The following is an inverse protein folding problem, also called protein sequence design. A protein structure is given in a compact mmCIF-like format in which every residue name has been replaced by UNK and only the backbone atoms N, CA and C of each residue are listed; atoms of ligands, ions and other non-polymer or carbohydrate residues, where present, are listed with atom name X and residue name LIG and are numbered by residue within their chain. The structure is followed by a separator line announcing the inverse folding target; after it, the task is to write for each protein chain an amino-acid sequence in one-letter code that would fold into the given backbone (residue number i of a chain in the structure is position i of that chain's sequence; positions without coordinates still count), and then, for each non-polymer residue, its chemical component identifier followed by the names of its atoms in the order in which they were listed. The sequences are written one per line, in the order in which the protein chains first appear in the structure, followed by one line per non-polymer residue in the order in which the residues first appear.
data_IF_206052984747
#
_entry.id   IF_206052984747
#
_cell.length_a   1.000
_cell.length_b   1.000
_cell.length_c   1.000
_cell.angle_alpha   90.00
_cell.angle_beta   90.00
_cell.angle_gamma   90.00
#
_symmetry.space_group_name_H-M   'P 1'
#
loop_
_entity.id
_entity.type
_entity.pdbx_description
1 polymer ?
#
# COMPACT_ATOMS: atom_id res chain seq x y z
N UNK A 1 -19.73 -22.75 16.29
CA UNK A 1 -18.86 -23.73 16.45
C UNK A 1 -18.47 -23.39 14.54
N UNK A 2 -19.33 -22.96 13.53
CA UNK A 2 -19.46 -22.87 12.39
C UNK A 2 -18.19 -21.86 12.12
N UNK A 3 -17.76 -20.68 12.85
CA UNK A 3 -16.78 -19.67 12.70
C UNK A 3 -15.32 -20.40 13.30
N UNK A 4 -15.48 -21.29 14.33
CA UNK A 4 -14.77 -21.53 14.53
C UNK A 4 -13.57 -22.77 13.49
N UNK A 5 -14.20 -23.53 12.94
CA UNK A 5 -14.17 -24.07 11.89
C UNK A 5 -13.10 -23.44 10.78
N UNK A 6 -13.67 -22.42 10.42
CA UNK A 6 -13.37 -21.35 9.15
C UNK A 6 -12.19 -20.34 9.59
N UNK A 7 -12.56 -19.44 10.50
CA UNK A 7 -11.50 -18.54 11.28
C UNK A 7 -10.59 -19.57 12.29
N UNK A 8 -10.90 -20.82 12.60
CA UNK A 8 -9.68 -21.82 13.34
C UNK A 8 -9.03 -22.43 12.29
N UNK A 9 -9.41 -23.19 11.35
CA UNK A 9 -9.06 -23.95 10.77
C UNK A 9 -7.67 -22.58 9.53
N UNK A 10 -8.19 -21.66 9.45
CA UNK A 10 -7.30 -21.07 8.91
C UNK A 10 -6.07 -19.81 9.87
N UNK A 11 -6.28 -19.87 10.87
CA UNK A 11 -5.63 -19.41 11.98
C UNK A 11 -4.74 -20.80 12.07
N UNK A 12 -4.75 -21.95 12.23
CA UNK A 12 -3.75 -22.89 12.78
C UNK A 12 -3.25 -23.24 11.43
N UNK A 13 -3.46 -22.79 10.19
CA UNK A 13 -2.88 -23.18 9.17
C UNK A 13 -1.69 -22.21 8.98
N UNK A 14 -2.04 -20.88 9.66
CA UNK A 14 -1.03 -19.64 9.63
C UNK A 14 0.29 -19.87 10.25
N UNK A 15 -0.34 -20.26 11.36
CA UNK A 15 0.15 -20.36 12.85
C UNK A 15 1.33 -21.93 12.20
N UNK A 16 0.83 -22.83 11.62
CA UNK A 16 2.14 -23.59 10.97
C UNK A 16 2.66 -23.41 9.73
N UNK A 17 2.96 -22.16 9.60
CA UNK A 17 3.79 -21.26 8.16
C UNK A 17 3.24 -21.67 7.19
N UNK A 18 2.04 -22.21 6.79
CA UNK A 18 1.40 -22.25 5.70
C UNK A 18 1.05 -20.86 4.82
N UNK A 19 1.32 -20.39 3.68
CA UNK A 19 1.12 -19.37 3.29
C UNK A 19 -0.23 -18.88 2.69
N UNK A 20 -0.41 -17.26 3.79
CA UNK A 20 -1.54 -17.27 3.51
C UNK A 20 -2.94 -17.06 2.52
N UNK A 21 -2.34 -17.48 1.35
CA UNK A 21 -3.60 -17.70 0.04
C UNK A 21 -3.34 -19.21 0.32
N UNK A 22 -2.61 -19.85 0.52
CA UNK A 22 -2.90 -21.08 0.66
C UNK A 22 -3.97 -22.14 1.48
N UNK A 23 -3.70 -20.95 2.67
CA UNK A 23 -4.40 -21.21 3.92
C UNK A 23 -5.74 -20.73 3.94
N UNK A 24 -6.38 -19.97 2.96
CA UNK A 24 -7.49 -19.18 2.89
C UNK A 24 -8.07 -20.04 2.08
N UNK A 25 -7.65 -20.89 0.57
CA UNK A 25 -8.22 -21.76 0.02
C UNK A 25 -8.70 -23.31 1.04
N UNK A 26 -7.55 -23.97 1.78
CA UNK A 26 -8.08 -24.92 3.05
C UNK A 26 -8.96 -24.71 3.60
N UNK A 27 -8.73 -23.51 3.97
CA UNK A 27 -10.03 -23.27 4.98
C UNK A 27 -11.03 -23.28 4.68
N UNK A 28 -11.33 -22.56 3.86
CA UNK A 28 -12.98 -22.75 2.85
C UNK A 28 -13.00 -24.04 2.69
N UNK A 29 -12.08 -25.04 2.13
CA UNK A 29 -12.37 -26.58 1.62
C UNK A 29 -12.65 -26.98 3.19
N UNK A 30 -12.21 -26.77 3.98
CA UNK A 30 -12.80 -27.22 5.32
C UNK A 30 -14.08 -26.93 5.99
N UNK A 31 -14.21 -25.86 5.59
CA UNK A 31 -15.46 -25.17 6.41
C UNK A 31 -16.78 -25.48 4.94
N UNK A 32 -16.64 -25.76 3.84
CA UNK A 32 -17.31 -26.44 2.74
C UNK A 32 -17.55 -27.63 3.13
N UNK A 33 -16.59 -28.61 3.77
CA UNK A 33 -16.98 -29.58 4.17
C UNK A 33 -17.66 -30.21 5.38
N UNK A 34 -17.27 -29.09 5.96
CA UNK A 34 -18.12 -29.32 7.73
C UNK A 34 -19.80 -28.30 7.00
N UNK A 35 -19.98 -28.03 6.36
CA UNK A 35 -21.14 -27.50 6.31
C UNK A 35 -21.86 -28.16 5.26
N UNK A 36 -21.51 -29.16 4.51
CA UNK A 36 -21.99 -30.17 3.44
C UNK A 36 -22.00 -29.56 2.37
N UNK A 37 -20.91 -28.77 2.09
CA UNK A 37 -21.49 -28.10 0.92
C UNK A 37 -20.55 -28.69 -0.52
N UNK A 38 -21.08 -28.60 -1.91
CA UNK A 38 -20.37 -29.30 -2.43
C UNK A 38 -19.19 -28.65 -3.18
N UNK A 39 -17.89 -29.18 -3.02
CA UNK A 39 -16.72 -28.58 -3.29
C UNK A 39 -16.72 -28.22 -4.81
N UNK A 40 -17.34 -28.48 -5.92
CA UNK A 40 -17.48 -27.59 -7.02
C UNK A 40 -17.81 -26.08 -7.04
N UNK A 41 -18.99 -26.05 -5.87
CA UNK A 41 -19.30 -24.51 -5.52
C UNK A 41 -17.88 -23.68 -5.36
N UNK A 42 -17.40 -24.45 -4.28
CA UNK A 42 -15.70 -23.67 -3.91
C UNK A 42 -14.55 -23.40 -5.28
N UNK A 43 -14.25 -24.50 -5.66
CA UNK A 43 -13.56 -24.29 -7.01
C UNK A 43 -14.45 -23.52 -7.99
N UNK A 44 -15.83 -23.27 -8.16
CA UNK A 44 -16.13 -22.08 -9.14
C UNK A 44 -16.11 -21.12 -8.66
N UNK A 45 -16.09 -20.46 -6.99
CA UNK A 45 -15.67 -19.59 -6.32
C UNK A 45 -14.36 -18.65 -6.71
N UNK A 46 -13.37 -19.93 -6.58
CA UNK A 46 -11.95 -19.54 -7.09
C UNK A 46 -12.44 -18.94 -8.22
N UNK A 47 -12.24 -19.99 -9.29
CA UNK A 47 -12.30 -19.24 -10.49
C UNK A 47 -13.18 -17.72 -10.57
N UNK A 48 -14.41 -17.55 -10.69
CA UNK A 48 -15.15 -16.76 -10.44
C UNK A 48 -14.17 -15.39 -9.73
N UNK A 49 -13.51 -15.52 -8.93
CA UNK A 49 -12.68 -14.64 -7.91
C UNK A 49 -11.88 -14.14 -8.87
N UNK A 50 -11.00 -14.72 -9.99
CA UNK A 50 -10.39 -14.40 -11.27
C UNK A 50 -10.95 -13.75 -12.19
N UNK A 51 -11.89 -13.95 -13.01
CA UNK A 51 -12.69 -13.84 -13.68
C UNK A 51 -13.04 -11.98 -13.63
N UNK A 52 -12.54 -11.20 -13.02
CA UNK A 52 -13.18 -10.06 -12.80
C UNK A 52 -11.88 -9.08 -14.06
N UNK A 53 -12.86 -8.03 -14.61
CA UNK A 53 -11.65 -7.02 -15.79
C UNK A 53 -11.37 -5.90 -14.57
N UNK A 54 -11.19 -5.67 -13.71
CA UNK A 54 -11.18 -4.39 -13.06
C UNK A 54 -9.63 -4.86 -12.39
N UNK A 55 -9.56 -6.75 -12.65
CA UNK A 55 -8.10 -7.41 -11.84
C UNK A 55 -6.61 -6.90 -12.85
N UNK A 56 -7.40 -7.08 -13.79
CA UNK A 56 -6.15 -6.77 -15.10
C UNK A 56 -5.21 -5.36 -14.83
N UNK A 57 -6.15 -4.62 -14.25
CA UNK A 57 -5.16 -3.41 -13.58
C UNK A 57 -4.25 -3.97 -12.67
N UNK A 58 -4.20 -4.72 -11.64
CA UNK A 58 -3.11 -5.01 -10.96
C UNK A 58 -1.45 -5.67 -11.98
N UNK A 59 -2.06 -6.45 -12.68
CA UNK A 59 -0.64 -6.82 -13.60
C UNK A 59 0.37 -5.98 -14.00
N UNK A 60 -0.40 -4.92 -14.72
CA UNK A 60 -0.06 -3.66 -15.58
C UNK A 60 0.80 -2.45 -14.62
N UNK A 61 -0.04 -2.24 -13.69
CA UNK A 61 -0.04 -1.61 -12.53
C UNK A 61 1.96 -1.93 -11.71
N UNK A 62 1.55 -3.17 -11.52
CA UNK A 62 2.96 -3.95 -11.22
C UNK A 62 4.13 -4.07 -12.22
N UNK A 63 3.77 -4.39 -13.60
CA UNK A 63 4.78 -4.43 -14.72
C UNK A 63 5.21 -2.56 -14.64
N UNK A 64 4.51 -1.81 -14.57
CA UNK A 64 4.18 -0.47 -14.73
C UNK A 64 5.88 -0.03 -13.88
N UNK A 65 5.23 -0.39 -12.85
CA UNK A 65 6.42 0.09 -11.55
C UNK A 65 7.64 -0.82 -11.17
N UNK A 66 7.46 -2.09 -11.71
CA UNK A 66 9.06 -2.70 -11.87
C UNK A 66 9.40 -1.66 -12.97
N UNK A 67 8.90 -1.75 -14.25
CA UNK A 67 9.77 -0.80 -15.48
C UNK A 67 10.58 0.17 -14.68
N UNK A 68 9.48 0.99 -14.42
CA UNK A 68 10.00 2.58 -13.67
C UNK A 68 11.17 2.37 -12.52
N UNK A 69 10.83 1.39 -11.33
CA UNK A 69 11.71 0.80 -10.68
C UNK A 69 13.15 0.78 -10.85
N UNK A 70 13.36 -0.62 -11.64
CA UNK A 70 14.44 -0.36 -12.37
C UNK A 70 15.22 0.02 -13.52
N UNK A 71 14.27 0.86 -13.96
CA UNK A 71 14.74 2.03 -14.80
C UNK A 71 14.84 3.53 -14.55
N UNK A 72 16.30 3.07 -13.08
CA UNK A 72 16.64 4.39 -12.69
C UNK A 72 15.73 5.34 -11.90
N UNK A 73 14.43 5.78 -12.50
CA UNK A 73 13.18 6.56 -11.90
C UNK A 73 13.52 6.71 -11.04
N UNK A 74 13.18 5.92 -9.81
CA UNK A 74 13.85 6.23 -8.14
C UNK A 74 15.20 7.35 -8.22
N UNK A 75 15.85 7.09 -8.76
CA UNK A 75 17.39 8.20 -8.56
C UNK A 75 16.80 9.48 -9.25
N UNK A 76 16.14 9.53 -10.29
CA UNK A 76 15.43 11.52 -10.98
C UNK A 76 14.69 12.08 -9.70
N UNK A 77 14.06 10.77 -9.31
CA UNK A 77 12.48 11.31 -8.10
C UNK A 77 13.57 11.87 -7.07
N UNK A 78 14.17 11.10 -6.74
CA UNK A 78 15.44 11.67 -5.55
C UNK A 78 15.92 13.03 -5.54
N UNK A 79 16.77 13.07 -6.85
CA UNK A 79 17.28 14.28 -7.45
C UNK A 79 16.17 14.98 -7.47
N UNK A 80 15.43 15.04 -7.73
CA UNK A 80 13.76 16.10 -8.37
C UNK A 80 13.38 16.93 -6.36
N UNK A 81 13.50 15.87 -5.52
CA UNK A 81 12.99 16.11 -4.20
C UNK A 81 13.93 16.66 -3.71
N UNK A 82 15.49 16.47 -4.06
CA UNK A 82 16.64 17.50 -3.32
C UNK A 82 16.76 19.11 -3.80
N UNK A 83 16.10 19.31 -4.86
CA UNK A 83 15.61 20.21 -5.43
C UNK A 83 14.58 21.55 -4.38
N UNK A 84 13.82 20.72 -3.90
CA UNK A 84 13.22 21.12 -2.86
C UNK A 84 13.20 21.46 -1.57
N UNK A 85 13.64 20.57 -0.69
CA UNK A 85 14.33 20.29 0.39
C UNK A 85 15.55 19.92 0.75
N UNK A 86 16.35 19.86 -0.18
CA UNK A 86 17.94 19.20 -0.07
C UNK A 86 18.55 19.46 1.40
N UNK A 87 18.44 21.21 1.17
CA UNK A 87 19.03 21.72 1.74
C UNK A 87 18.99 22.80 3.20
N UNK A 88 17.82 22.04 3.51
CA UNK A 88 17.32 21.68 4.87
C UNK A 88 18.33 21.32 5.86
N UNK A 89 17.90 21.23 7.12
CA UNK A 89 18.75 20.75 8.28
C UNK A 89 17.72 19.32 8.64
N UNK A 90 18.01 18.32 8.42
CA UNK A 90 17.43 17.04 8.20
C UNK A 90 17.53 16.89 6.64
N UNK A 91 17.80 17.54 5.70
CA UNK A 91 17.35 18.20 4.33
C UNK A 91 17.18 16.26 3.19
N UNK A 92 18.30 15.62 3.83
CA UNK A 92 18.15 14.49 2.99
C UNK A 92 16.91 13.01 3.73
N UNK A 93 16.63 13.29 4.76
CA UNK A 93 15.73 12.84 5.06
C UNK A 93 14.35 13.11 5.14
N UNK A 94 13.79 14.29 4.47
CA UNK A 94 13.08 15.41 4.12
C UNK A 94 13.13 14.70 2.75
N UNK A 95 14.38 14.77 1.78
CA UNK A 95 13.95 14.07 0.17
C UNK A 95 13.68 12.77 0.54
N UNK A 96 13.74 11.60 1.35
CA UNK A 96 13.17 10.91 1.44
C UNK A 96 12.27 10.74 1.54
N UNK A 97 11.51 11.20 2.50
CA UNK A 97 9.69 11.01 2.91
C UNK A 97 9.28 11.79 0.99
N UNK A 98 9.60 12.84 0.52
CA UNK A 98 9.34 13.31 -0.76
C UNK A 98 9.52 12.38 -2.42
N UNK A 99 10.62 11.94 -1.84
CA UNK A 99 10.79 11.06 -2.88
C UNK A 99 10.13 9.48 -3.31
N UNK A 100 9.81 9.09 -1.99
CA UNK A 100 8.98 7.85 -1.32
C UNK A 100 7.29 8.40 -1.81
N UNK A 101 6.62 9.62 -1.43
CA UNK A 101 5.50 10.39 -1.92
C UNK A 101 5.32 10.54 -3.43
N UNK A 102 6.42 10.55 -4.38
CA UNK A 102 6.43 11.05 -6.09
C UNK A 102 6.85 9.49 -6.48
N UNK A 103 7.51 8.49 -5.88
CA UNK A 103 8.03 7.02 -6.16
C UNK A 103 6.68 6.37 -6.29
N UNK A 104 6.10 6.20 -4.99
CA UNK A 104 4.71 5.93 -4.68
C UNK A 104 3.67 6.29 -6.06
N UNK A 105 3.54 7.07 -6.27
CA UNK A 105 2.91 7.59 -7.52
C UNK A 105 2.69 6.53 -9.01
N UNK A 106 3.49 6.14 -8.82
CA UNK A 106 4.43 5.08 -9.86
C UNK A 106 4.06 3.54 -9.56
N UNK A 107 5.13 3.12 -8.16
CA UNK A 107 5.19 1.90 -7.92
C UNK A 107 3.67 0.84 -6.97
N UNK A 108 3.05 2.16 -6.21
CA UNK A 108 1.53 1.46 -5.30
C UNK A 108 1.70 0.63 -4.27
N UNK A 109 3.32 0.25 -4.08
CA UNK A 109 3.89 -0.50 -2.68
C UNK A 109 5.07 -0.35 -2.13
N UNK A 110 4.41 -0.27 -0.50
CA UNK A 110 5.31 -0.14 0.27
C UNK A 110 6.81 -0.58 -0.12
N UNK A 111 6.96 -2.34 -0.22
CA UNK A 111 8.09 -2.45 -0.19
C UNK A 111 9.05 -2.24 -1.39
N UNK A 112 8.24 -2.47 -2.67
CA UNK A 112 9.01 -1.83 -4.01
C UNK A 112 9.41 -0.50 -3.67
N UNK A 113 8.58 0.96 -2.94
CA UNK A 113 9.24 2.02 -2.50
C UNK A 113 10.51 1.64 -1.96
N UNK A 114 10.31 1.20 -0.78
CA UNK A 114 11.52 1.08 0.06
C UNK A 114 12.87 0.32 -0.17
N UNK A 115 12.42 -0.88 -1.00
CA UNK A 115 13.59 -1.44 -2.05
C UNK A 115 14.55 -0.57 -2.94
N UNK A 116 13.36 0.53 -3.64
CA UNK A 116 14.11 1.27 -4.76
C UNK A 116 14.46 2.72 -4.32
N UNK A 117 13.63 3.00 -3.46
CA UNK A 117 14.14 4.57 -2.61
C UNK A 117 15.16 4.21 -1.57
N UNK A 118 15.14 2.98 -0.89
CA UNK A 118 16.22 3.01 0.42
C UNK A 118 16.94 2.41 -0.37
N UNK A 119 17.40 1.63 -1.07
CA UNK A 119 18.79 1.64 -2.13
C UNK A 119 19.60 2.56 -2.42
N UNK A 120 18.85 3.80 -2.71
CA UNK A 120 19.39 5.08 -3.28
C UNK A 120 19.71 5.93 -1.92
N UNK A 121 18.91 6.18 -0.84
CA UNK A 121 18.99 6.85 -0.19
C UNK A 121 19.92 6.53 1.23
N UNK A 122 19.67 5.26 1.91
CA UNK A 122 20.19 4.61 3.01
C UNK A 122 21.32 5.23 3.09
N UNK A 123 22.32 4.31 1.30
CA UNK A 123 23.35 4.89 1.52
C UNK A 123 24.11 6.24 1.30
N UNK A 124 23.57 7.48 1.28
CA UNK A 124 23.36 8.46 0.72
C UNK A 124 23.25 9.38 1.90
N UNK A 125 22.45 9.24 3.06
CA UNK A 125 22.67 9.74 4.14
C UNK A 125 23.45 9.15 5.13
N UNK A 126 23.39 7.79 4.97
CA UNK A 126 25.01 7.69 6.21
C UNK A 126 25.81 8.28 5.46
N UNK A 127 26.42 8.09 3.85
CA UNK A 127 27.82 8.69 3.58
C UNK A 127 27.60 10.22 4.46
N UNK A 128 26.57 11.57 4.61
CA UNK A 128 26.36 12.64 5.14
C UNK A 128 25.94 12.51 6.60
N UNK A 129 26.61 11.09 7.24
CA UNK A 129 26.69 11.37 8.95
C UNK A 129 25.53 10.79 9.60
N UNK A 130 24.33 10.70 8.85
CA UNK A 130 23.03 10.26 9.72
C UNK A 130 23.45 9.02 9.85
N UNK A 131 22.74 8.86 11.36
CA UNK A 131 22.81 7.41 11.66
C UNK A 131 21.98 6.23 10.81
N UNK A 132 22.41 4.95 10.71
CA UNK A 132 22.05 4.13 9.91
C UNK A 132 20.53 3.67 10.10
N UNK A 133 19.85 3.52 10.95
CA UNK A 133 19.07 2.84 11.81
C UNK A 133 18.07 4.01 11.09
N UNK A 134 18.21 5.58 12.09
CA UNK A 134 17.45 6.67 11.45
C UNK A 134 17.15 6.93 9.98
N UNK A 135 17.74 6.36 8.86
CA UNK A 135 18.13 6.58 7.79
C UNK A 135 17.02 5.05 7.37
N UNK A 136 16.74 3.93 7.70
CA UNK A 136 16.36 2.74 7.51
C UNK A 136 14.67 3.20 7.89
N UNK A 137 14.45 3.64 9.00
CA UNK A 137 13.25 4.06 10.05
C UNK A 137 12.39 5.42 8.82
N UNK A 138 13.44 6.37 8.24
CA UNK A 138 12.50 7.69 7.69
C UNK A 138 12.18 6.73 6.49
N UNK A 139 12.80 5.72 5.94
CA UNK A 139 12.61 4.97 4.51
C UNK A 139 11.33 4.43 4.21
N UNK A 140 11.67 3.17 5.65
CA UNK A 140 10.54 2.34 5.71
C UNK A 140 9.37 3.06 5.88
N UNK A 141 9.37 3.92 7.16
CA UNK A 141 7.95 4.98 7.43
C UNK A 141 7.37 5.82 6.10
N UNK A 142 8.26 6.21 5.33
CA UNK A 142 8.03 6.99 3.86
C UNK A 142 7.25 6.22 3.23
N UNK A 143 7.47 4.95 2.87
CA UNK A 143 7.37 3.98 1.96
C UNK A 143 5.94 3.68 2.01
N UNK A 144 5.65 3.94 3.32
CA UNK A 144 4.16 3.91 3.28
C UNK A 144 2.87 4.78 2.91
N UNK A 145 3.10 6.22 2.49
CA UNK A 145 3.06 6.73 1.61
C UNK A 145 2.34 6.41 0.08
N UNK A 146 3.10 5.74 -0.49
CA UNK A 146 2.74 4.75 -1.68
C UNK A 146 1.84 3.43 -1.59
N UNK A 147 1.36 3.67 -0.38
CA UNK A 147 0.01 2.58 -0.54
C UNK A 147 -1.20 3.32 -0.79
N UNK A 148 -1.02 4.57 -0.52
CA UNK A 148 -2.33 5.78 -0.67
C UNK A 148 -2.52 6.62 -1.38
N UNK A 149 -0.96 6.78 -2.21
CA UNK A 149 -1.23 8.00 -3.18
C UNK A 149 -1.71 7.16 -4.50
N UNK A 150 -2.55 7.62 -5.34
CA UNK A 150 -2.90 6.66 -6.60
C UNK A 150 -1.35 6.68 -7.33
N UNK A 151 -1.26 5.62 -8.62
CA UNK A 151 -2.13 4.30 -8.50
C UNK A 151 -1.87 3.21 -7.56
N UNK A 152 -2.90 2.85 -6.32
CA UNK A 152 -2.36 2.39 -5.49
C UNK A 152 -3.22 0.46 -5.70
N UNK A 153 -2.74 -0.05 -6.43
CA UNK A 153 -3.20 -1.62 -6.18
C UNK A 153 -3.89 -2.31 -5.00
N UNK A 154 -3.71 -1.76 -4.02
CA UNK A 154 -4.47 -1.89 -3.03
C UNK A 154 -6.02 -1.33 -2.73
N UNK A 155 -5.49 -0.56 -3.59
CA UNK A 155 -7.32 0.29 -4.02
C UNK A 155 -8.21 -0.31 -4.74
N UNK A 156 -7.46 -1.32 -5.45
CA UNK A 156 -8.09 -2.06 -6.66
C UNK A 156 -8.58 -2.96 -5.89
N UNK A 157 -7.78 -3.66 -5.39
CA UNK A 157 -8.25 -5.02 -3.94
C UNK A 157 -9.36 -4.85 -3.41
N UNK A 158 -9.53 -3.55 -2.42
CA UNK A 158 -10.50 -3.22 -1.46
C UNK A 158 -11.68 -2.94 -2.17
N UNK A 159 -11.59 -2.20 -3.44
CA UNK A 159 -12.73 -1.77 -4.36
C UNK A 159 -13.23 -3.37 -4.70
N UNK A 160 -12.66 -4.35 -5.23
CA UNK A 160 -12.97 -5.80 -5.13
C UNK A 160 -13.80 -6.41 -4.02
N UNK A 161 -12.70 -6.42 -2.79
CA UNK A 161 -13.16 -7.03 -1.67
C UNK A 161 -15.19 -6.53 -1.23
N UNK A 162 -15.04 -4.96 -1.96
CA UNK A 162 -16.27 -4.34 -1.32
C UNK A 162 -17.21 -5.05 -2.08
N UNK A 163 -17.13 -5.97 -3.20
CA UNK A 163 -18.26 -6.13 -4.06
C UNK A 163 -18.47 -5.39 -5.87
N UNK A 164 -16.94 -5.14 -5.78
CA UNK A 164 -17.02 -4.28 -7.14
C UNK A 164 -17.63 -3.15 -7.01
N UNK A 165 -18.90 -2.47 -5.69
CA UNK A 165 -19.76 -1.45 -5.87
C UNK A 165 -19.08 -0.02 -6.00
N UNK A 166 -17.79 -0.01 -5.24
CA UNK A 166 -16.99 1.10 -4.75
C UNK A 166 -15.80 1.38 -6.06
N UNK A 167 -16.35 2.97 -6.45
CA UNK A 167 -15.03 3.06 -7.78
C UNK A 167 -13.32 3.09 -7.41
N UNK A 168 -12.95 2.59 -8.10
CA UNK A 168 -11.58 2.83 -7.81
C UNK A 168 -11.43 4.08 -8.20
N UNK A 169 -11.54 5.00 -9.65
CA UNK A 169 -11.11 6.61 -9.44
C UNK A 169 -11.12 7.42 -7.92
N UNK A 170 -12.69 6.92 -7.74
CA UNK A 170 -13.10 7.81 -6.13
C UNK A 170 -12.44 7.01 -5.18
N UNK A 171 -11.83 5.60 -5.25
CA UNK A 171 -10.60 5.45 -4.02
C UNK A 171 -9.21 6.17 -4.23
N UNK A 172 -9.08 6.25 -5.71
CA UNK A 172 -7.70 6.71 -5.87
C UNK A 172 -7.66 8.48 -5.77
N UNK A 173 -8.69 8.86 -5.77
CA UNK A 173 -8.82 10.24 -5.65
C UNK A 173 -8.61 10.23 -3.58
N UNK A 174 -9.64 9.08 -3.37
CA UNK A 174 -9.58 9.69 -1.51
C UNK A 174 -8.26 9.46 -1.07
N UNK A 175 -7.42 8.59 -1.67
CA UNK A 175 -6.08 8.33 -1.02
C UNK A 175 -5.26 9.81 -0.79
N UNK A 176 -5.09 10.91 -2.16
CA UNK A 176 -4.21 11.62 -1.96
C UNK A 176 -4.10 12.46 -1.07
N UNK A 177 -5.16 12.91 -0.36
CA UNK A 177 -4.41 14.17 0.92
C UNK A 177 -4.18 13.18 1.68
N UNK A 178 -4.59 11.99 2.26
CA UNK A 178 -4.35 10.55 3.30
C UNK A 178 -2.72 10.51 2.97
N UNK A 179 -2.50 10.34 1.96
CA UNK A 179 -1.52 10.03 1.76
C UNK A 179 0.13 11.24 2.06
N UNK A 180 -0.50 12.50 1.79
CA UNK A 180 -0.18 13.64 1.93
C UNK A 180 0.08 14.09 3.46
N UNK A 181 -1.36 13.81 4.25
CA UNK A 181 -1.32 13.90 5.52
C UNK A 181 0.04 13.56 6.23
N UNK A 182 0.22 12.03 5.65
CA UNK A 182 0.63 11.25 6.62
C UNK A 182 2.52 11.41 6.02
N UNK A 183 2.90 12.11 5.23
CA UNK A 183 3.82 12.60 4.41
C UNK A 183 4.35 13.73 5.26
N UNK A 184 3.03 14.88 5.75
CA UNK A 184 3.46 15.95 6.47
C UNK A 184 3.54 15.55 8.03
N UNK A 185 3.11 14.89 8.29
CA UNK A 185 3.42 14.43 9.91
C UNK A 185 4.86 13.45 9.81
N UNK A 186 5.04 13.04 9.08
CA UNK A 186 6.36 12.31 8.98
C UNK A 186 7.69 14.02 8.82
N UNK A 187 7.62 14.73 7.93
CA UNK A 187 7.80 15.32 7.80
C UNK A 187 7.88 16.48 9.33
N UNK A 188 6.79 16.84 9.77
CA UNK A 188 7.11 17.29 11.30
C UNK A 188 8.08 16.88 11.91
N UNK A 189 7.79 15.08 12.51
CA UNK A 189 8.83 14.48 13.03
C UNK A 189 10.00 14.52 12.75
N UNK A 190 10.39 14.76 11.50
CA UNK A 190 11.60 14.76 11.01
C UNK A 190 12.59 16.46 11.38
N UNK A 191 11.85 17.58 10.93
CA UNK A 191 12.07 18.64 11.48
C UNK A 191 12.45 18.73 13.05
N UNK A 192 11.45 18.21 13.89
CA UNK A 192 11.69 17.71 15.34
C UNK A 192 13.15 17.46 15.91
N UNK A 193 12.91 15.73 15.31
CA UNK A 193 13.97 15.31 15.41
C UNK A 193 15.78 16.05 14.85
N UNK A 194 15.37 16.67 14.00
CA UNK A 194 16.64 17.31 13.06
C UNK A 194 17.29 18.25 14.14
N UNK A 195 16.13 19.10 14.40
CA UNK A 195 16.16 20.34 15.46
C UNK A 195 16.97 19.82 16.85
N UNK A 196 16.57 18.65 17.36
CA UNK A 196 17.07 18.20 18.40
C UNK A 196 18.41 17.28 18.19
N UNK A 197 17.93 16.49 17.67
CA UNK A 197 19.39 15.83 17.12
C UNK A 197 20.60 16.18 16.05
N UNK A 198 20.58 17.59 15.72
CA UNK A 198 21.68 18.40 15.60
C UNK A 198 22.23 17.47 13.59
N UNK A 199 21.01 16.82 13.14
CA UNK A 199 21.46 16.17 12.30
C UNK A 199 22.17 17.39 10.66
N UNK A 200 22.48 16.59 9.94
CA UNK A 200 23.13 17.47 8.57
C UNK A 200 22.39 18.28 7.61
N UNK A 201 23.31 19.19 7.46
CA UNK A 201 22.76 19.67 6.40
C UNK A 201 22.89 19.85 5.11
N UNK A 202 21.93 19.18 3.94
CA UNK A 202 22.54 19.11 2.63
C UNK A 202 23.21 20.51 2.06
N UNK A 203 23.72 19.87 0.77
CA UNK A 203 24.56 21.00 0.20
C UNK A 203 23.04 21.50 -1.39
N UNK A 204 22.67 22.87 -1.49
CA UNK A 204 21.62 23.24 -2.22
C UNK A 204 22.43 22.45 -3.26
N UNK A 205 21.04 22.32 -4.41
CA UNK A 205 21.33 22.19 -5.71
C UNK A 205 21.78 23.26 -6.77
N UNK A 206 23.03 23.31 -7.52
CA UNK A 206 23.15 24.46 -8.09
C UNK A 206 21.95 24.97 -9.16
N UNK A 207 21.15 26.17 -9.29
CA UNK A 207 20.51 26.46 -10.14
C UNK A 207 20.63 26.30 -11.56
N UNK A 208 21.83 26.16 -11.89
CA UNK A 208 22.17 25.69 -13.92
C UNK A 208 21.56 24.18 -13.67
N UNK A 209 21.78 23.07 -12.79
CA UNK A 209 21.27 21.66 -12.93
C UNK A 209 19.91 21.52 -12.39
N UNK A 210 18.75 22.50 -12.39
CA UNK A 210 18.28 22.18 -12.01
C UNK A 210 16.82 22.00 -13.16
N UNK A 211 16.43 22.89 -14.16
CA UNK A 211 16.02 22.27 -15.61
C UNK A 211 16.18 20.89 -16.04
N UNK A 212 17.53 20.32 -16.04
CA UNK A 212 17.67 19.25 -16.65
C UNK A 212 17.18 18.32 -15.52
N UNK A 213 17.45 18.04 -13.87
CA UNK A 213 16.77 17.59 -12.86
C UNK A 213 15.30 17.14 -13.19
N UNK A 214 14.51 18.57 -13.57
CA UNK A 214 13.11 18.90 -13.77
C UNK A 214 12.70 18.09 -15.04
N UNK A 215 13.47 17.67 -15.72
CA UNK A 215 12.72 17.12 -17.55
C UNK A 215 13.38 15.93 -17.38
N UNK A 216 14.52 15.62 -16.40
CA UNK A 216 14.60 14.05 -16.43
C UNK A 216 13.45 13.26 -15.75
N UNK A 217 12.55 14.12 -14.45
CA UNK A 217 11.99 13.49 -13.31
C UNK A 217 10.53 13.41 -14.24
N UNK A 218 10.74 14.52 -15.01
CA UNK A 218 9.14 14.85 -15.88
C UNK A 218 8.76 13.71 -16.58
N UNK A 219 9.51 13.07 -17.45
CA UNK A 219 9.20 11.86 -18.18
C UNK A 219 8.58 11.04 -17.60
N UNK A 220 8.92 10.22 -15.86
CA UNK A 220 8.06 9.95 -15.30
C UNK A 220 7.19 10.49 -14.47
N UNK A 221 7.06 11.57 -14.49
CA UNK A 221 5.41 12.03 -13.57
C UNK A 221 4.44 12.01 -14.94
N UNK A 222 4.77 12.19 -15.77
CA UNK A 222 3.78 12.13 -16.71
C UNK A 222 3.59 10.92 -16.50
N UNK A 223 3.41 9.81 -15.80
CA UNK A 223 2.84 8.01 -16.24
C UNK A 223 1.85 8.36 -14.79
N UNK A 224 1.96 9.00 -14.38
CA UNK A 224 0.96 9.65 -13.27
C UNK A 224 0.10 10.43 -13.73
N UNK A 225 0.09 11.46 -14.57
CA UNK A 225 -0.88 12.56 -15.05
C UNK A 225 -1.52 11.45 -16.20
N UNK A 226 -0.61 10.43 -16.80
CA UNK A 226 -1.96 9.73 -17.87
C UNK A 226 -2.76 8.72 -16.99
N UNK A 227 -2.52 8.28 -15.91
CA UNK A 227 -3.23 7.47 -15.27
C UNK A 227 -4.28 8.71 -14.47
N UNK A 228 -3.80 9.18 -13.73
CA UNK A 228 -5.14 10.11 -13.24
C UNK A 228 -5.86 10.85 -13.96
N UNK A 229 -5.00 11.45 -14.90
CA UNK A 229 -5.40 12.58 -15.94
C UNK A 229 -6.51 11.78 -16.73
N UNK A 230 -6.17 10.53 -17.59
CA UNK A 230 -7.12 9.27 -18.26
C UNK A 230 -8.53 9.11 -17.11
N UNK A 231 -8.17 8.99 -16.35
CA UNK A 231 -9.42 8.62 -15.01
C UNK A 231 -10.35 9.21 -14.96
N UNK A 232 -9.78 10.70 -14.90
CA UNK A 232 -10.76 11.65 -13.94
C UNK A 232 -11.51 12.33 -15.13
N UNK A 233 -10.26 12.13 -16.49
CA UNK A 233 -12.00 13.07 -18.06
C UNK A 233 -12.57 11.65 -18.07
N UNK A 234 -12.28 11.03 -17.51
CA UNK A 234 -13.58 10.06 -18.18
C UNK A 234 -13.09 8.84 -19.52
N UNK A 235 -11.90 9.35 -20.00
CA UNK A 235 -11.39 8.44 -21.44
C UNK A 235 -10.97 7.73 -21.18
N UNK A 236 -10.35 7.02 -19.97
CA UNK A 236 -9.98 5.84 -19.76
C UNK A 236 -10.53 5.20 -18.69
N UNK A 237 -10.58 3.95 -18.33
CA UNK A 237 -11.23 3.05 -17.14
C UNK A 237 -9.79 2.55 -16.33
N UNK A 238 -9.91 2.14 -14.92
CA UNK A 238 -8.19 2.06 -14.26
C UNK A 238 -7.31 0.60 -14.94
N UNK A 239 -8.24 0.09 -15.48
CA UNK A 239 -7.61 -1.08 -16.32
C UNK A 239 -6.79 -0.48 -17.77
N UNK A 240 -7.54 0.12 -18.46
CA UNK A 240 -6.92 0.72 -19.62
C UNK A 240 -5.74 1.62 -19.48
N UNK A 241 -6.16 2.65 -18.42
CA UNK A 241 -4.96 3.60 -17.70
C UNK A 241 -3.98 2.80 -17.53
N UNK A 242 -4.04 1.55 -16.66
CA UNK A 242 -2.72 1.07 -16.21
C UNK A 242 -2.12 0.77 -17.78
N UNK A 243 -2.81 -0.16 -18.43
CA UNK A 243 -2.05 -0.58 -19.63
C UNK A 243 -1.54 0.35 -20.68
N UNK A 244 -1.82 1.56 -20.80
CA UNK A 244 -1.28 2.83 -21.54
C UNK A 244 -0.27 3.21 -20.49
N UNK A 245 -0.12 3.92 -18.89
CA UNK A 245 0.84 3.78 -18.45
C UNK A 245 1.91 2.74 -18.18
N UNK A 246 1.44 1.55 -18.52
CA UNK A 246 3.08 0.66 -18.31
C UNK A 246 3.72 0.42 -19.76
N UNK A 247 2.77 0.84 -20.82
CA UNK A 247 3.48 1.14 -22.13
C UNK A 247 4.38 2.18 -22.21
N UNK A 248 3.63 3.53 -22.16
CA UNK A 248 4.77 4.51 -21.59
C UNK A 248 5.59 4.56 -20.92
N UNK A 249 5.55 3.53 -19.73
CA UNK A 249 7.01 3.73 -18.44
C UNK A 249 7.88 2.29 -19.33
N UNK A 250 7.52 1.63 -20.43
CA UNK A 250 8.67 0.60 -21.06
C UNK A 250 9.09 1.58 -22.20
N UNK A 251 8.37 2.44 -23.17
CA UNK A 251 8.97 3.47 -23.93
C UNK A 251 9.93 4.76 -23.21
N UNK A 252 9.50 4.82 -22.13
CA UNK A 252 10.85 5.88 -21.46
C UNK A 252 12.12 5.51 -20.76
N UNK A 253 11.58 4.10 -20.45
CA UNK A 253 13.09 3.38 -19.56
C UNK A 253 13.54 2.84 -20.75
N UNK A 254 13.16 2.13 -21.87
CA UNK A 254 14.23 1.53 -22.93
C UNK A 254 14.56 2.88 -24.28
N UNK A 255 14.03 3.68 -24.16
CA UNK A 255 14.28 4.77 -25.79
C UNK A 255 14.72 5.88 -25.41
N UNK A 256 14.40 6.57 -23.74
CA UNK A 256 14.51 7.50 -23.31
C UNK A 256 15.59 7.48 -21.98
N UNK A 257 15.62 6.80 -21.17
CA UNK A 257 16.39 7.10 -20.05
C UNK A 257 17.90 5.85 -20.74
N UNK A 258 17.16 4.68 -21.49
CA UNK A 258 17.83 3.36 -21.82
C UNK A 258 19.29 3.27 -20.50
N UNK A 259 18.58 3.33 -19.51
CA UNK A 259 19.16 2.53 -18.00
C UNK A 259 19.13 0.79 -17.50
N UNK A 260 17.95 0.45 -18.58
CA UNK A 260 17.41 -0.68 -18.44
C UNK A 260 18.02 -1.08 -19.90
N UNK A 261 18.73 -2.61 -20.12
CA UNK A 261 19.25 -3.48 -21.03
C UNK A 261 18.43 -4.49 -21.62
N UNK A 262 17.89 -4.77 -22.57
CA UNK A 262 16.93 -5.66 -23.37
C UNK A 262 17.33 -7.13 -22.69
N UNK A 263 18.86 -7.33 -22.50
CA UNK A 263 18.80 -9.22 -22.07
C UNK A 263 18.41 -9.25 -20.43
N UNK A 264 17.61 -7.98 -19.58
CA UNK A 264 17.19 -8.55 -18.70
C UNK A 264 15.90 -8.22 -18.70
N UNK A 265 15.58 -7.54 -19.61
CA UNK A 265 13.79 -7.60 -19.62
C UNK A 265 13.36 -9.28 -19.36
N UNK A 266 13.56 -10.29 -19.52
CA UNK A 266 12.84 -11.67 -19.15
C UNK A 266 13.14 -11.65 -17.56
N UNK A 267 14.46 -11.57 -17.04
CA UNK A 267 14.15 -11.29 -15.42
C UNK A 267 13.57 -10.16 -14.90
N UNK A 268 13.25 -9.10 -15.27
CA UNK A 268 12.01 -8.69 -14.72
C UNK A 268 10.99 -8.82 -14.93
N UNK A 269 10.15 -9.22 -16.53
CA UNK A 269 8.75 -10.31 -16.93
C UNK A 269 9.08 -11.37 -15.66
N UNK A 270 9.67 -12.13 -15.46
CA UNK A 270 9.70 -13.19 -14.98
C UNK A 270 8.93 -12.86 -13.44
N UNK A 271 9.75 -11.85 -12.39
CA UNK A 271 9.52 -11.37 -11.24
C UNK A 271 8.28 -11.00 -10.97
N UNK A 272 7.69 -10.14 -12.10
CA UNK A 272 6.42 -9.51 -12.51
C UNK A 272 5.49 -10.46 -12.23
N UNK A 273 5.34 -11.45 -13.18
CA UNK A 273 4.84 -12.88 -13.40
C UNK A 273 4.31 -13.19 -11.93
N UNK A 274 5.80 -13.36 -11.11
CA UNK A 274 5.53 -14.35 -10.13
C UNK A 274 4.69 -13.97 -9.07
N UNK A 275 5.10 -12.15 -8.89
CA UNK A 275 4.44 -11.43 -8.19
C UNK A 275 2.84 -11.11 -8.67
N UNK A 276 2.65 -11.04 -9.55
CA UNK A 276 1.05 -11.12 -10.12
C UNK A 276 0.19 -12.41 -9.69
N UNK A 277 1.00 -13.77 -10.70
CA UNK A 277 0.16 -14.80 -9.74
C UNK A 277 0.33 -14.83 -8.44
N UNK A 278 1.31 -14.94 -7.22
CA UNK A 278 0.71 -15.01 -5.70
C UNK A 278 -0.56 -14.01 -5.72
N UNK A 279 -0.41 -12.81 -6.07
CA UNK A 279 -1.81 -12.26 -5.56
C UNK A 279 -2.86 -12.73 -6.70
N UNK A 280 -2.88 -12.89 -7.85
CA UNK A 280 -4.07 -13.44 -7.97
C UNK A 280 -4.41 -14.90 -7.77
N UNK A 281 -3.40 -15.45 -7.07
CA UNK A 281 -4.34 -17.07 -6.36
C UNK A 281 -4.63 -16.27 -4.54
N UNK A 282 -4.33 -15.29 -4.59
CA UNK A 282 -4.70 -14.96 -3.25
C UNK A 282 -6.24 -14.38 -3.19
N UNK A 283 -6.53 -13.73 -4.61
CA UNK A 283 -7.83 -13.13 -4.49
C UNK A 283 -8.85 -14.14 -4.79
N UNK A 284 -8.47 -15.12 -5.64
CA UNK A 284 -9.51 -16.71 -6.05
C UNK A 284 -9.61 -17.18 -4.39
N UNK A 285 -8.53 -17.55 -3.85
CA UNK A 285 -9.05 -18.38 -2.66
C UNK A 285 -9.54 -17.28 -1.51
N UNK A 286 -9.70 -16.01 -1.33
CA UNK A 286 -9.95 -15.22 -0.67
C UNK A 286 -11.77 -15.04 -1.29
N UNK A 287 -11.51 -14.99 -2.25
CA UNK A 287 -13.04 -14.75 -2.83
C UNK A 287 -14.04 -16.22 -1.99
N UNK A 288 -13.37 -17.48 -2.82
CA UNK A 288 -13.84 -19.15 -1.85
C UNK A 288 -14.08 -18.51 -0.42
N UNK A 289 -13.17 -18.11 0.62
CA UNK A 289 -13.58 -17.76 1.65
C UNK A 289 -14.64 -17.72 1.79
N UNK A 290 -14.60 -15.70 1.67
CA UNK A 290 -15.76 -15.18 1.52
C UNK A 290 -17.02 -15.41 1.09
N UNK A 291 -16.99 -16.65 0.02
CA UNK A 291 -18.20 -16.99 -0.16
C UNK A 291 -18.78 -17.81 1.18
N UNK A 292 -17.67 -18.79 1.58
CA UNK A 292 -18.14 -19.54 2.91
C UNK A 292 -18.33 -18.85 4.21
N UNK A 293 -17.42 -17.87 4.39
CA UNK A 293 -17.82 -16.74 5.43
C UNK A 293 -19.54 -15.76 5.05
N UNK A 294 -19.96 -16.05 3.88
CA UNK A 294 -21.14 -15.62 3.52
C UNK A 294 -22.38 -16.63 4.11
N UNK A 295 -22.29 -17.77 3.60
CA UNK A 295 -22.76 -18.80 4.04
C UNK A 295 -23.23 -18.75 5.49
N UNK A 296 -21.93 -18.95 6.20
CA UNK A 296 -22.13 -19.33 7.67
C UNK A 296 -22.57 -18.00 8.54
N UNK A 297 -23.16 -16.92 7.61
CA UNK A 297 -23.55 -15.35 8.10
C UNK A 297 -22.12 -15.07 9.17
N UNK A 298 -21.54 -15.42 9.08
CA UNK A 298 -20.36 -14.51 9.84
C UNK A 298 -19.92 -12.89 9.96
N UNK A 299 -20.30 -12.27 8.85
CA UNK A 299 -20.32 -11.00 8.58
C UNK A 299 -21.74 -10.50 9.65
N UNK A 300 -22.69 -11.31 9.51
CA UNK A 300 -23.85 -10.79 10.71
C UNK A 300 -23.79 -10.82 11.83
N UNK A 301 -23.04 -12.04 12.18
CA UNK A 301 -22.56 -12.16 13.80
C UNK A 301 -21.56 -11.19 13.99
N UNK A 302 -20.54 -11.31 13.52
CA UNK A 302 -19.97 -9.89 13.87
C UNK A 302 -20.43 -8.28 13.79
N UNK A 303 -21.14 -8.06 12.97
CA UNK A 303 -21.95 -6.94 12.96
C UNK A 303 -22.84 -7.01 14.22
N UNK A 304 -23.39 -8.19 14.75
CA UNK A 304 -24.87 -7.90 15.97
C UNK A 304 -23.69 -8.24 17.11
N UNK A 305 -22.37 -8.46 16.83
CA UNK A 305 -21.05 -8.71 18.23
C UNK A 305 -20.45 -6.71 18.27
N UNK A 306 -20.61 -6.47 17.20
CA UNK A 306 -19.76 -4.54 17.17
C UNK A 306 -21.02 -3.92 17.57
N UNK A 307 -22.25 -4.17 17.19
CA UNK A 307 -23.43 -3.24 17.81
C UNK A 307 -23.68 -3.52 19.12
N UNK A 308 -23.66 -4.48 19.39
CA UNK A 308 -23.60 -4.98 21.05
C UNK A 308 -22.95 -4.17 21.61
N UNK A 309 -21.78 -3.63 21.79
CA UNK A 309 -20.19 -3.07 22.35
C UNK A 309 -20.95 -1.47 22.33
N UNK A 310 -21.78 -1.14 20.86
CA UNK A 310 -21.40 0.13 20.94
C UNK A 310 -22.44 0.66 19.59
N UNK A 311 -23.45 1.29 19.19
CA UNK A 311 -23.88 2.05 18.41
C UNK A 311 -23.02 3.39 17.96
N UNK A 312 -22.30 3.86 18.53
CA UNK A 312 -21.73 4.78 18.35
C UNK A 312 -20.37 4.82 17.20
N UNK A 313 -20.60 5.23 15.76
CA UNK A 313 -19.48 4.96 14.87
C UNK A 313 -18.01 5.45 15.28
N UNK A 314 -17.98 6.40 15.88
CA UNK A 314 -16.60 6.51 16.75
C UNK A 314 -15.42 5.87 17.55
N UNK A 315 -16.29 4.78 18.51
CA UNK A 315 -16.26 3.78 19.29
C UNK A 315 -15.82 2.82 18.11
N UNK A 316 -16.63 2.10 17.46
CA UNK A 316 -16.34 1.15 16.43
C UNK A 316 -14.97 1.30 15.63
N UNK A 317 -15.15 2.70 14.81
CA UNK A 317 -13.93 2.86 14.05
C UNK A 317 -12.86 2.58 15.19
N UNK A 318 -12.72 3.16 16.48
CA UNK A 318 -12.00 3.00 17.13
C UNK A 318 -11.33 1.48 17.55
N UNK A 319 -11.91 0.75 17.99
CA UNK A 319 -12.11 -0.67 18.15
C UNK A 319 -11.35 -1.66 16.16
N UNK A 320 -11.98 -1.13 15.63
CA UNK A 320 -11.56 -1.49 14.13
C UNK A 320 -10.09 -1.08 14.06
N UNK A 321 -9.72 -0.04 14.07
CA UNK A 321 -8.42 0.38 14.47
C UNK A 321 -7.66 -0.34 14.95
N UNK A 322 -7.56 -0.64 16.38
CA UNK A 322 -6.95 -1.41 16.99
C UNK A 322 -6.75 -2.76 16.47
N UNK A 323 -7.62 -3.10 16.26
CA UNK A 323 -7.53 -4.94 15.98
C UNK A 323 -6.82 -4.90 14.74
N UNK A 324 -7.32 -4.33 13.21
CA UNK A 324 -6.81 -4.38 12.12
C UNK A 324 -5.11 -3.68 12.37
N UNK A 325 -4.71 -2.69 13.24
CA UNK A 325 -3.23 -2.51 13.81
C UNK A 325 -2.46 -3.80 14.30
N UNK A 326 -3.51 -4.69 15.15
CA UNK A 326 -2.84 -5.92 15.85
C UNK A 326 -2.91 -6.93 14.61
N UNK A 327 -4.07 -7.31 13.68
CA UNK A 327 -3.90 -8.22 12.79
C UNK A 327 -2.58 -8.15 11.67
N UNK A 328 -2.41 -6.69 11.38
CA UNK A 328 -1.38 -5.76 10.04
C UNK A 328 -0.38 -6.42 10.30
N UNK A 329 0.33 -6.57 12.35
CA UNK A 329 1.91 -7.20 12.06
C UNK A 329 2.12 -8.42 11.70
N UNK A 330 0.82 -9.23 11.60
CA UNK A 330 0.73 -10.43 11.28
C UNK A 330 0.76 -11.34 9.53
N UNK A 331 0.17 -10.09 9.29
CA UNK A 331 -0.54 -10.71 8.08
C UNK A 331 -0.02 -9.40 6.96
N UNK A 332 0.13 -9.66 5.57
CA UNK A 332 0.33 -8.49 4.84
C UNK A 332 -1.31 -8.04 4.37
N UNK A 333 -0.86 -6.41 3.39
CA UNK A 333 -2.08 -5.75 3.31
C UNK A 333 -3.31 -6.13 2.51
N UNK A 334 -2.87 -6.81 1.41
CA UNK A 334 -3.79 -7.33 0.53
C UNK A 334 -4.75 -8.32 1.24
N UNK A 335 -4.30 -9.84 1.82
CA UNK A 335 -4.94 -10.67 2.76
C UNK A 335 -6.19 -10.04 3.41
N UNK A 336 -5.99 -9.24 4.31
CA UNK A 336 -6.61 -8.46 5.08
C UNK A 336 -7.54 -8.04 4.85
N UNK A 337 -7.01 -6.78 3.76
CA UNK A 337 -8.72 -6.33 2.65
C UNK A 337 -8.95 -7.25 2.44
N UNK A 338 -8.45 -8.48 1.93
CA UNK A 338 -9.74 -9.06 0.98
C UNK A 338 -11.10 -10.16 2.29
N UNK A 339 -9.88 -9.97 3.74
CA UNK A 339 -10.79 -10.93 4.45
C UNK A 339 -11.53 -9.87 5.11
N UNK A 340 -11.26 -8.75 5.58
CA UNK A 340 -11.94 -7.79 6.65
C UNK A 340 -12.49 -7.25 5.81
N UNK A 341 -12.72 -6.78 4.88
CA UNK A 341 -13.59 -5.70 3.95
C UNK A 341 -14.63 -6.40 4.20
N UNK A 342 -14.93 -7.18 3.43
CA UNK A 342 -16.92 -8.08 3.27
C UNK A 342 -17.15 -8.71 5.03
N UNK A 343 -16.13 -8.38 5.85
CA UNK A 343 -16.64 -8.86 7.24
C UNK A 343 -17.37 -7.46 7.82
N UNK A 344 -16.49 -5.94 7.65
CA UNK A 344 -16.86 -5.09 8.18
C UNK A 344 -18.18 -4.02 7.41
N UNK A 345 -18.00 -4.63 6.05
CA UNK A 345 -19.12 -4.17 4.99
C UNK A 345 -20.32 -4.02 5.29
N UNK A 346 -21.04 -4.66 5.97
CA UNK A 346 -22.35 -4.90 6.76
C UNK A 346 -22.42 -3.53 7.85
N UNK A 347 -21.15 -3.55 8.86
CA UNK A 347 -21.37 -2.69 9.83
C UNK A 347 -21.43 -1.35 9.66
N UNK A 348 -20.34 -1.06 8.57
CA UNK A 348 -19.96 0.43 8.34
C UNK A 348 -21.07 0.91 7.32
N UNK A 349 -21.92 0.45 6.86
CA UNK A 349 -23.39 0.85 6.24
C UNK A 349 -24.49 1.00 7.21
N UNK A 350 -24.45 0.30 8.10
CA UNK A 350 -25.55 0.43 9.43
C UNK A 350 -25.31 1.38 10.24
N UNK A 351 -23.78 1.50 10.50
CA UNK A 351 -23.47 2.91 10.75
C UNK A 351 -23.07 4.34 10.20
N UNK A 352 -23.90 4.52 8.85
CA UNK A 352 -23.39 5.53 7.79
C UNK A 352 -22.37 5.89 7.77
N UNK A 353 -21.31 4.97 7.55
CA UNK A 353 -19.85 5.44 7.69
C UNK A 353 -19.97 5.08 5.97
N UNK A 354 -19.35 6.10 5.52
CA UNK A 354 -19.02 5.84 3.88
C UNK A 354 -18.00 4.84 3.40
N UNK A 355 -17.81 3.95 2.67
CA UNK A 355 -17.18 3.09 2.22
C UNK A 355 -15.76 3.64 1.62
N UNK A 356 -15.78 4.42 0.97
CA UNK A 356 -14.36 4.40 0.41
C UNK A 356 -13.45 5.44 1.62
N UNK A 357 -14.24 6.00 2.08
CA UNK A 357 -13.64 7.00 3.82
C UNK A 357 -13.06 5.58 4.72
N UNK A 358 -14.01 4.43 4.94
CA UNK A 358 -13.05 2.96 5.14
C UNK A 358 -12.18 2.58 4.75
N UNK A 359 -12.27 2.47 3.58
CA UNK A 359 -11.19 1.73 2.58
C UNK A 359 -9.77 2.50 3.16
N UNK A 360 -10.13 4.08 3.02
CA UNK A 360 -8.63 4.76 3.08
C UNK A 360 -8.23 4.76 4.83
N UNK A 361 -8.91 4.35 5.36
CA UNK A 361 -9.15 4.15 7.24
C UNK A 361 -7.72 2.83 7.04
N UNK A 362 -8.44 1.44 6.45
CA UNK A 362 -7.97 0.26 6.31
C UNK A 362 -6.98 0.62 5.57
N UNK A 363 -6.70 0.76 4.42
CA UNK A 363 -4.90 0.63 3.81
C UNK A 363 -3.94 1.55 4.75
N UNK A 364 -4.48 2.52 5.05
CA UNK A 364 -3.43 3.49 6.56
C UNK A 364 -2.95 2.94 7.14
N UNK A 365 -4.27 1.90 8.16
CA UNK A 365 -4.41 1.18 9.40
C UNK A 365 -3.11 0.23 9.01
N UNK A 366 -3.25 -0.65 7.79
CA UNK A 366 -2.72 -1.68 7.68
C UNK A 366 -1.20 -1.96 7.27
N UNK A 367 -1.60 -0.45 5.97
CA UNK A 367 0.08 0.14 5.75
C UNK A 367 0.92 0.37 7.00
N UNK A 368 0.48 0.38 8.18
CA UNK A 368 1.45 0.79 9.37
C UNK A 368 1.59 -1.01 10.06
N UNK A 369 1.21 -1.52 9.82
CA UNK A 369 1.08 -3.23 9.95
C UNK A 369 2.44 -3.47 9.25
N UNK A 370 2.52 -3.06 8.22
CA UNK A 370 3.76 -3.53 7.29
C UNK A 370 4.92 -3.21 8.00
N UNK A 371 5.08 -2.26 8.32
CA UNK A 371 6.28 -1.78 9.21
C UNK A 371 6.43 -2.27 10.56
N UNK A 372 5.58 -3.18 11.10
CA UNK A 372 5.36 -3.17 12.35
C UNK A 372 5.88 -4.69 12.43
N UNK A 373 6.70 -5.25 13.76
CA UNK A 373 6.92 -6.81 14.57
C UNK A 373 6.04 -6.98 14.72
N UNK A 374 5.79 -8.58 14.62
CA UNK A 374 6.81 -9.69 14.23
C UNK A 374 7.19 -9.63 12.69
N UNK A 375 6.21 -9.46 11.94
CA UNK A 375 6.03 -10.10 10.59
C UNK A 375 6.93 -8.49 9.48
N UNK A 376 6.04 -7.93 9.45
CA UNK A 376 6.40 -6.35 8.85
C UNK A 376 7.19 -6.64 7.72
N UNK A 377 6.52 -7.20 6.19
CA UNK A 377 7.54 -7.03 4.73
C UNK A 377 8.16 -6.06 4.56
N UNK A 378 7.67 -4.97 4.79
CA UNK A 378 8.43 -3.46 4.63
C UNK A 378 9.41 -3.43 5.37
N UNK A 379 9.39 -3.76 6.96
CA UNK A 379 10.37 -3.62 7.78
C UNK A 379 11.30 -4.75 7.64
N UNK A 380 11.50 -5.83 6.66
CA UNK A 380 12.48 -6.44 7.00
C UNK A 380 13.50 -6.19 5.33
N UNK A 381 12.78 -5.75 4.38
CA UNK A 381 13.22 -4.80 3.46
C UNK A 381 13.75 -3.97 3.78
N UNK A 382 13.83 -3.36 4.59
CA UNK A 382 14.38 -1.41 5.09
C UNK A 382 15.53 -2.53 5.55
N UNK A 383 15.09 -3.40 6.25
CA UNK A 383 16.85 -3.88 7.67
C UNK A 383 17.52 -4.29 6.55
N UNK A 384 16.90 -5.30 5.39
CA UNK A 384 18.28 -5.86 4.82
C UNK A 384 19.30 -5.46 3.64
N UNK A 385 17.93 -3.81 3.26
CA UNK A 385 18.77 -2.47 2.68
C UNK A 385 19.88 -1.52 3.92
N UNK A 386 19.60 -1.68 5.06
CA UNK A 386 20.19 -0.93 5.62
C UNK A 386 20.87 -1.53 6.33
N UNK A 387 21.29 -3.25 6.28
CA UNK A 387 22.25 -3.75 6.94
C UNK A 387 22.06 -3.65 8.36
N UNK A 388 20.77 -3.20 9.12
CA UNK A 388 20.43 -3.30 10.49
C UNK A 388 19.70 -4.87 11.08
N UNK A 389 19.95 -4.63 12.18
CA UNK A 389 18.96 -5.67 12.79
C UNK A 389 17.05 -4.70 13.13
N UNK A 390 16.42 -6.21 12.89
CA UNK A 390 14.70 -5.68 13.53
C UNK A 390 14.87 -4.82 14.75
N UNK A 391 15.36 -5.73 15.29
CA UNK A 391 15.18 -4.95 17.16
C UNK A 391 15.99 -3.32 17.03
N UNK A 392 16.71 -3.00 16.49
CA UNK A 392 17.74 -1.72 16.66
C UNK A 392 16.80 -1.01 16.03
N UNK A 393 16.18 -1.19 14.41
CA UNK A 393 14.77 -0.51 13.97
C UNK A 393 13.56 -0.23 15.00
N UNK A 394 13.18 -1.27 15.11
CA UNK A 394 11.86 -1.26 16.50
C UNK A 394 12.33 -0.48 17.41
N UNK A 395 13.26 -0.55 18.36
CA UNK A 395 13.60 0.22 19.55
C UNK A 395 13.15 1.72 18.93
N UNK A 396 13.82 2.22 17.64
CA UNK A 396 13.96 3.70 17.22
C UNK A 396 12.63 4.16 16.30
N UNK A 397 11.79 3.16 15.97
CA UNK A 397 10.60 3.25 15.62
C UNK A 397 9.41 4.14 16.01
N UNK A 398 9.65 3.81 17.64
CA UNK A 398 8.45 4.66 18.35
C UNK A 398 7.90 5.57 17.83
N UNK A 399 8.79 7.25 17.67
CA UNK A 399 8.76 8.88 17.59
C UNK A 399 7.38 8.61 16.15
N UNK A 400 7.77 7.47 15.16
CA UNK A 400 7.68 7.05 14.15
C UNK A 400 6.04 6.77 13.86
N UNK A 401 5.76 5.88 14.83
CA UNK A 401 4.40 5.68 14.78
C UNK A 401 3.89 6.78 15.63
N UNK A 402 3.99 7.18 16.67
CA UNK A 402 3.52 8.64 17.17
C UNK A 402 2.82 9.56 15.55
N UNK A 403 3.78 9.36 14.85
CA UNK A 403 3.33 10.48 13.71
C UNK A 403 2.27 9.70 12.98
N UNK A 404 2.60 8.49 12.45
CA UNK A 404 2.00 7.93 11.28
C UNK A 404 0.56 7.42 12.11
N UNK A 405 0.44 7.25 13.34
CA UNK A 405 -0.94 6.88 14.53
C UNK A 405 -1.62 8.16 14.48
N UNK A 406 -0.67 9.64 14.86
CA UNK A 406 -1.40 10.75 14.09
C UNK A 406 -2.39 10.84 13.08
N UNK A 407 -1.32 10.61 12.05
CA UNK A 407 -2.27 10.63 10.69
C UNK A 407 -3.53 9.50 10.99
N UNK A 408 -3.51 8.51 10.95
CA UNK A 408 -4.58 7.50 11.47
C UNK A 408 -5.82 8.39 11.47
N UNK A 409 -5.50 8.81 12.75
CA UNK A 409 -6.39 9.52 13.89
C UNK A 409 -7.06 10.35 13.17
N UNK A 410 -6.55 11.60 12.50
CA UNK A 410 -6.81 12.41 11.66
C UNK A 410 -7.49 11.86 10.50
N UNK A 411 -7.49 10.80 9.79
CA UNK A 411 -8.12 10.61 8.44
C UNK A 411 -9.62 9.56 9.42
N UNK A 412 -9.22 8.89 10.03
CA UNK A 412 -10.59 7.97 10.89
C UNK A 412 -11.47 9.24 11.45
N UNK A 413 -11.16 10.53 11.90
CA UNK A 413 -12.35 11.03 12.59
C UNK A 413 -12.83 12.44 11.68
N UNK A 414 -12.00 12.58 10.69
CA UNK A 414 -12.47 13.84 9.53
C UNK A 414 -12.55 13.31 8.31
N UNK A 415 -13.89 12.72 8.22
CA UNK A 415 -14.20 12.33 6.61
C UNK A 415 -13.66 13.00 5.42
N UNK A 416 -13.74 14.27 5.75
CA UNK A 416 -13.21 15.43 4.31
C UNK A 416 -12.17 15.15 4.27
N UNK A 417 -11.14 14.56 4.63
CA UNK A 417 -9.53 14.64 4.37
C UNK A 417 -9.64 12.90 3.35
N UNK A 418 -10.76 12.20 3.63
CA UNK A 418 -10.41 11.46 2.65
C UNK A 418 -11.83 11.85 1.39
N UNK A 419 -13.01 12.11 1.56
CA UNK A 419 -14.14 12.34 0.84
C UNK A 419 -14.09 14.17 -0.38
N UNK A 420 -12.91 14.84 0.59
CA UNK A 420 -13.06 16.30 -0.09
C UNK A 420 -12.82 16.04 -1.72
N UNK A 421 -11.74 14.89 -2.16
CA UNK A 421 -11.68 15.17 -3.57
C UNK A 421 -12.31 14.18 -4.00
N UNK A 422 -12.92 13.04 -3.89
CA UNK A 422 -13.52 12.53 -4.59
C UNK A 422 -15.18 13.20 -4.87
N UNK A 423 -15.72 14.12 -3.91
CA UNK A 423 -16.94 15.09 -3.92
C UNK A 423 -16.91 16.12 -4.95
N UNK A 424 -16.09 16.20 -5.33
CA UNK A 424 -15.74 17.21 -6.17
C UNK A 424 -16.10 16.67 -7.89
N UNK A 425 -16.18 15.23 -8.00
CA UNK A 425 -16.12 14.39 -8.88
C UNK A 425 -18.05 13.95 -9.32
N UNK A 426 -18.58 15.34 -9.11
CA UNK A 426 -19.83 14.71 -10.10
C UNK A 426 -20.82 15.74 -10.59
#
# INVERSE_FOLDING_TARGET
MDILVLLGSFALLCALGVPVAYALGLAAICAALWVDIPLEAVMLKISDGTDDFALLAIPFFVLAGAIMAEGGMAARLVNLAKVFVGFIRGGLALVNILASALFGCISGSSVADTASIGSVMIPQMVKQGYPRVFATNVTICGSVQALMIPPSHNAVIYSLAAGGTISVAHLFLAGIFPGLLLGVCLIGLILWIGHKRDLPRGEPVALRDVPKIVLEALWGLVTVVIIIGGILSGVFTPTESAAVACVYAFLVTFLVYRDYKWRDLPHLVHRVVKTVAMVMMLIGFSVAFGYMMAIMQIPAKVTAFFLGISENKYVFLMLVNILLLLLGTFMDLAPMLLICTPIFMPVILKLGIDPVHFGMIMILNLGIGLITPPVGPTLFVGCAIGKVTMEQVSKELWPFYGAMCTALMLVTYIPAISLWLPGLMK
#
